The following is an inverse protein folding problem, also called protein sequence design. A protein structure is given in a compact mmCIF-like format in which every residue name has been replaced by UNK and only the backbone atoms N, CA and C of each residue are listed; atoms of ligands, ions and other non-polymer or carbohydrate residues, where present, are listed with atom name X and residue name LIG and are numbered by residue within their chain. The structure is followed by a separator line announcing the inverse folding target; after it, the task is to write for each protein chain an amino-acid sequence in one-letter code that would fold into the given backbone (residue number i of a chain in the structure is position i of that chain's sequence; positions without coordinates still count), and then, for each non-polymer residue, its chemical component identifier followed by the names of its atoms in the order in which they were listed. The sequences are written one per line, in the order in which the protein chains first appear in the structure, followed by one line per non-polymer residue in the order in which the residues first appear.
data_IF_486890486445
#
_entry.id   IF_486890486445
#
_cell.length_a   1.000
_cell.length_b   1.000
_cell.length_c   1.000
_cell.angle_alpha   90.00
_cell.angle_beta   90.00
_cell.angle_gamma   90.00
#
_symmetry.space_group_name_H-M   'P 1'
#
loop_
_entity.id
_entity.type
_entity.pdbx_description
1 polymer ?
#
# COMPACT_ATOMS: atom_id res chain seq x y z
N UNK A 1 12.93 3.64 2.75
CA UNK A 1 12.09 3.98 1.84
C UNK A 1 10.88 3.15 1.76
N UNK A 2 10.22 1.67 1.73
CA UNK A 2 9.81 1.11 1.80
C UNK A 2 8.82 1.02 3.51
N UNK A 3 9.54 1.47 4.22
CA UNK A 3 9.15 1.55 5.47
C UNK A 3 8.72 2.72 5.87
N UNK A 4 9.14 3.82 5.43
CA UNK A 4 8.51 5.03 5.40
C UNK A 4 7.69 5.20 4.67
N UNK A 5 6.79 4.76 3.72
CA UNK A 5 5.85 4.46 2.66
C UNK A 5 5.19 3.68 3.55
N UNK A 6 5.42 2.49 3.87
CA UNK A 6 4.25 1.56 4.84
C UNK A 6 4.04 2.36 5.91
N UNK A 7 4.32 3.45 6.78
CA UNK A 7 4.33 3.96 7.90
C UNK A 7 3.59 5.33 7.51
N UNK A 8 3.25 6.02 6.46
CA UNK A 8 2.58 6.90 5.62
C UNK A 8 1.24 6.55 5.10
N UNK A 9 1.43 4.90 4.60
CA UNK A 9 0.34 4.08 4.51
C UNK A 9 -0.56 4.16 5.37
N UNK A 10 -0.37 3.22 6.58
CA UNK A 10 -0.54 3.00 8.12
C UNK A 10 -1.48 4.35 8.81
N UNK A 11 -0.76 5.63 8.64
CA UNK A 11 -1.23 6.41 9.28
C UNK A 11 -2.60 7.51 8.57
N UNK A 12 -3.65 6.39 9.05
CA UNK A 12 -4.83 6.74 8.28
C UNK A 12 -5.56 7.94 9.02
N UNK A 13 -5.43 8.68 10.04
CA UNK A 13 -6.23 9.65 10.92
C UNK A 13 -6.01 10.85 10.53
N UNK A 14 -5.77 11.03 9.28
CA UNK A 14 -5.76 12.22 8.92
C UNK A 14 -7.03 12.69 7.34
N UNK A 15 -7.85 11.83 7.02
CA UNK A 15 -8.42 11.02 5.75
C UNK A 15 -7.62 11.24 4.74
N UNK A 16 -8.60 10.90 3.38
CA UNK A 16 -7.89 9.98 2.07
C UNK A 16 -6.37 11.07 1.36
N UNK A 17 -7.28 12.79 1.48
CA UNK A 17 -6.61 13.81 0.93
C UNK A 17 -5.35 13.88 1.47
N UNK A 18 -4.94 14.23 3.14
CA UNK A 18 -3.37 14.16 3.07
C UNK A 18 -2.81 12.87 3.38
N UNK A 19 -3.33 11.81 3.46
CA UNK A 19 -2.72 10.05 3.44
C UNK A 19 -1.76 10.34 2.11
N UNK A 20 -2.88 10.33 0.91
CA UNK A 20 -2.34 10.16 -0.15
C UNK A 20 -1.10 11.21 -0.67
N UNK A 21 -1.24 12.61 0.49
CA UNK A 21 -0.27 13.80 0.07
C UNK A 21 1.18 13.33 0.72
N UNK A 22 0.62 12.37 1.69
CA UNK A 22 2.14 11.78 2.84
C UNK A 22 2.69 10.88 1.97
N UNK A 23 1.89 9.93 1.02
CA UNK A 23 2.14 8.88 0.68
C UNK A 23 3.59 9.00 -0.86
N UNK A 24 2.98 10.50 -1.53
CA UNK A 24 3.59 10.64 -3.00
C UNK A 24 4.70 11.06 -3.16
N UNK A 25 5.68 11.35 -1.59
CA UNK A 25 7.08 11.29 -1.99
C UNK A 25 7.74 10.12 -1.95
N UNK A 26 7.11 8.99 -1.68
CA UNK A 26 7.38 7.86 -1.75
C UNK A 26 7.03 6.92 -2.60
N UNK A 27 5.96 6.90 -2.69
CA UNK A 27 5.47 6.42 -4.07
C UNK A 27 5.69 6.61 -5.58
N UNK A 28 5.12 5.78 -6.29
CA UNK A 28 4.91 5.72 -7.73
C UNK A 28 3.23 7.04 -7.78
N UNK A 29 3.14 8.16 -8.72
CA UNK A 29 1.94 8.52 -9.39
C UNK A 29 0.70 7.44 -9.39
N UNK A 30 1.12 6.69 -10.38
CA UNK A 30 0.32 5.04 -10.32
C UNK A 30 -0.18 4.81 -9.26
N UNK A 31 0.87 4.51 -8.10
CA UNK A 31 0.15 4.02 -6.65
C UNK A 31 -1.13 4.63 -6.48
N UNK A 32 -0.20 6.10 -6.32
CA UNK A 32 -0.93 7.10 -5.35
C UNK A 32 -2.39 6.94 -6.16
N UNK A 33 -2.31 6.96 -7.48
CA UNK A 33 -3.57 6.97 -8.29
C UNK A 33 -4.90 6.03 -7.75
N UNK A 34 -4.07 4.86 -8.06
CA UNK A 34 -4.75 3.70 -7.25
C UNK A 34 -5.62 3.27 -6.43
N UNK A 35 -4.73 4.26 -5.25
CA UNK A 35 -5.50 4.07 -3.92
C UNK A 35 -6.32 5.56 -3.61
N UNK A 36 -6.44 6.19 -4.50
CA UNK A 36 -7.61 7.18 -5.22
C UNK A 36 -8.99 6.46 -4.79
N UNK A 37 -9.38 6.96 -4.00
CA UNK A 37 -11.41 6.41 -3.71
C UNK A 37 -11.18 5.08 -2.74
N UNK A 38 -9.50 4.67 -2.05
CA UNK A 38 -9.86 3.53 -1.18
C UNK A 38 -9.90 4.83 0.14
N UNK A 39 -10.89 4.00 1.05
CA UNK A 39 -11.35 4.65 2.60
C UNK A 39 -10.04 3.95 3.49
N UNK A 40 -9.02 4.85 4.09
CA UNK A 40 -8.11 4.54 4.96
C UNK A 40 -8.47 3.71 6.25
N UNK A 41 -9.40 4.17 6.89
CA UNK A 41 -10.40 3.06 7.59
C UNK A 41 -10.55 1.61 6.99
N UNK A 42 -10.84 0.98 5.70
CA UNK A 42 -10.02 0.24 5.90
C UNK A 42 -8.69 -0.71 5.51
N UNK A 43 -7.43 -0.04 6.18
CA UNK A 43 -6.98 -0.24 6.38
C UNK A 43 -6.28 -0.90 7.44
N UNK A 44 -6.22 -2.32 7.74
CA UNK A 44 -6.28 -2.92 8.84
C UNK A 44 -4.60 -2.80 9.76
N UNK A 45 -3.66 -2.17 8.47
CA UNK A 45 -3.04 -1.79 9.33
C UNK A 45 -2.36 -0.31 9.98
N UNK A 46 -2.42 -0.15 11.38
CA UNK A 46 -2.37 0.84 12.20
C UNK A 46 -0.64 1.12 12.73
N UNK A 47 0.25 0.02 12.17
CA UNK A 47 1.56 0.71 12.55
C UNK A 47 2.49 -0.30 11.84
N UNK A 48 3.56 -0.12 11.95
CA UNK A 48 4.52 -1.19 11.30
C UNK A 48 5.07 -1.77 12.85
N UNK A 49 5.10 -3.06 12.57
CA UNK A 49 5.55 -3.91 14.00
C UNK A 49 7.09 -4.49 14.34
N UNK A 50 7.73 -4.10 13.06
CA UNK A 50 9.15 -5.02 12.81
C UNK A 50 9.89 -4.08 11.45
N UNK A 51 10.91 -4.86 11.66
CA UNK A 51 12.00 -4.19 10.63
C UNK A 51 11.59 -5.13 9.45
N UNK A 52 11.50 -4.06 8.19
CA UNK A 52 11.33 -4.55 6.76
C UNK A 52 12.62 -5.26 5.92
N UNK A 53 12.01 -6.35 5.82
CA UNK A 53 13.09 -7.30 4.83
C UNK A 53 12.58 -7.39 3.67
N UNK A 54 13.77 -7.26 2.81
CA UNK A 54 14.04 -7.37 1.57
C UNK A 54 13.62 -8.78 1.21
N UNK A 55 13.25 -9.17 0.23
CA UNK A 55 12.20 -10.84 0.05
C UNK A 55 13.07 -10.76 -1.42
N UNK A 56 13.03 -9.98 -2.22
CA UNK A 56 13.68 -10.22 -3.89
C UNK A 56 14.50 -8.48 -4.40
N UNK A 57 15.47 -8.93 -5.52
CA UNK A 57 15.41 -7.93 -6.15
C UNK A 57 15.94 -8.55 -7.47
N UNK A 58 15.23 -7.66 -8.66
CA UNK A 58 14.93 -8.26 -10.01
C UNK A 58 15.27 -6.83 -10.74
N UNK A 59 16.57 -6.55 -11.11
CA UNK A 59 17.02 -5.70 -12.27
C UNK A 59 16.50 -4.41 -11.49
N UNK A 60 15.25 -3.41 -11.75
CA UNK A 60 14.78 -2.55 -11.94
C UNK A 60 14.01 -2.44 -10.80
N UNK A 61 13.39 -3.45 -10.56
CA UNK A 61 12.70 -4.11 -9.03
C UNK A 61 12.77 -4.60 -7.76
N UNK A 62 12.18 -4.58 -7.00
CA UNK A 62 12.52 -5.03 -5.48
C UNK A 62 11.48 -5.08 -4.80
N UNK A 63 11.31 -6.65 -4.06
CA UNK A 63 10.30 -6.47 -2.95
C UNK A 63 10.40 -6.82 -1.66
N UNK A 64 10.01 -5.71 -0.71
CA UNK A 64 10.39 -5.52 0.34
C UNK A 64 8.87 -5.91 1.67
N UNK A 65 9.20 -7.11 1.96
CA UNK A 65 8.20 -7.28 3.22
C UNK A 65 8.19 -6.63 4.31
N UNK A 66 7.24 -5.71 5.00
CA UNK A 66 6.91 -5.00 6.05
C UNK A 66 5.96 -5.54 7.44
N UNK A 67 6.13 -6.10 8.06
CA UNK A 67 5.59 -6.57 9.36
C UNK A 67 4.90 -5.58 9.79
N UNK A 68 3.08 -5.15 10.26
CA UNK A 68 2.61 -4.33 10.34
C UNK A 68 1.68 -5.41 11.75
N UNK A 69 0.97 -4.45 12.66
CA UNK A 69 -0.03 -5.21 13.64
C UNK A 69 -1.07 -6.03 12.67
N UNK A 70 -1.61 -5.06 11.59
CA UNK A 70 -2.67 -6.11 10.54
C UNK A 70 -2.29 -6.90 9.89
N UNK A 71 -1.13 -7.54 9.87
CA UNK A 71 -0.46 -8.72 8.87
C UNK A 71 1.07 -7.77 8.62
N UNK A 72 1.38 -9.02 7.39
CA UNK A 72 2.59 -8.54 7.03
C UNK A 72 2.44 -7.88 5.14
N UNK A 73 2.87 -6.97 4.79
CA UNK A 73 2.53 -6.05 3.29
C UNK A 73 3.96 -6.61 2.70
N UNK A 74 3.59 -6.75 1.33
CA UNK A 74 4.48 -6.76 0.55
C UNK A 74 4.13 -5.76 -0.12
N UNK A 75 5.34 -4.69 -0.24
CA UNK A 75 5.78 -3.59 -0.95
C UNK A 75 6.87 -3.72 -2.13
N UNK A 76 6.07 -3.69 -3.39
CA UNK A 76 7.02 -3.55 -4.89
C UNK A 76 7.58 -2.09 -4.90
N UNK A 77 8.65 -2.11 -4.71
CA UNK A 77 9.72 -0.98 -5.20
C UNK A 77 10.07 -1.36 -6.98
N UNK A 78 10.16 0.23 -7.74
CA UNK A 78 11.01 0.68 -8.43
C UNK A 78 11.90 1.32 -8.75
N UNK A 79 13.18 1.20 -9.62
CA UNK A 79 13.73 2.14 -9.64
C UNK A 79 13.90 3.27 -10.57
N UNK A 80 13.51 4.20 -10.54
CA UNK A 80 13.06 5.52 -11.48
C UNK A 80 14.35 6.28 -11.37
N UNK A 81 14.55 6.25 -12.57
CA UNK A 81 16.11 6.76 -13.01
C UNK A 81 17.30 7.66 -11.61
N UNK A 82 17.06 6.10 -10.74
CA UNK A 82 18.54 6.23 -9.66
C UNK A 82 17.51 6.05 -8.47
N UNK A 83 16.13 6.12 -8.19
CA UNK A 83 15.51 6.72 -7.05
C UNK A 83 14.40 5.35 -7.19
N UNK A 84 14.27 4.61 -6.46
CA UNK A 84 13.27 3.85 -5.33
C UNK A 84 12.26 4.30 -5.19
N UNK A 85 11.37 3.72 -5.54
CA UNK A 85 9.99 4.43 -5.21
C UNK A 85 8.74 3.41 -5.03
N UNK A 86 7.61 3.25 -3.92
CA UNK A 86 7.04 2.12 -4.24
C UNK A 86 6.11 1.88 -5.10
N UNK A 87 5.57 1.45 -6.01
CA UNK A 87 5.01 0.86 -7.44
C UNK A 87 3.95 0.19 -7.08
N UNK A 88 3.89 -0.95 -6.27
CA UNK A 88 2.57 -1.83 -5.80
C UNK A 88 2.60 -2.05 -4.10
N UNK A 89 1.90 -2.25 -3.65
CA UNK A 89 1.61 -3.03 -2.18
C UNK A 89 0.81 -4.15 -2.40
N UNK A 90 0.66 -5.40 -1.36
CA UNK A 90 0.18 -6.40 -1.33
C UNK A 90 0.20 -6.93 0.36
N UNK A 91 -0.51 -7.75 0.65
CA UNK A 91 -0.66 -8.53 1.63
C UNK A 91 0.56 -10.08 1.39
N UNK A 92 1.57 -9.87 2.02
CA UNK A 92 2.16 -10.95 2.05
C UNK A 92 1.40 -12.22 2.53
N UNK A 93 0.58 -11.96 3.46
CA UNK A 93 -0.21 -13.05 3.56
C UNK A 93 -1.75 -12.88 3.22
N UNK A 94 -1.99 -13.35 2.14
CA UNK A 94 -3.14 -13.56 1.66
C UNK A 94 -3.20 -15.06 1.61
N UNK A 95 -4.76 -15.57 2.54
CA UNK A 95 -5.16 -16.89 2.66
C UNK A 95 -5.52 -17.33 0.94
N UNK A 96 -5.97 -17.81 0.24
CA UNK A 96 -6.74 -18.01 -0.61
C UNK A 96 -8.51 -17.74 -0.25
N UNK A 97 -9.05 -16.31 -0.26
CA UNK A 97 -10.27 -15.94 -0.04
C UNK A 97 -10.14 -15.35 0.78
N UNK A 98 -9.34 -14.22 0.99
CA UNK A 98 -9.25 -12.58 1.62
C UNK A 98 -10.13 -12.10 0.58
N UNK A 99 -11.27 -11.27 0.49
CA UNK A 99 -12.04 -10.69 -0.12
C UNK A 99 -10.90 -9.59 -0.39
N UNK A 100 -10.33 -9.54 -2.05
CA UNK A 100 -9.78 -8.56 -2.65
C UNK A 100 -10.94 -7.42 -2.30
N UNK A 101 -10.59 -5.89 -2.04
CA UNK A 101 -11.46 -5.05 -1.80
C UNK A 101 -11.43 -5.33 -3.49
N UNK A 102 -12.62 -5.48 -3.86
CA UNK A 102 -13.03 -4.81 -5.00
C UNK A 102 -13.46 -3.80 -5.33
N UNK A 103 -12.76 -3.18 -5.74
CA UNK A 103 -12.61 -1.55 -6.28
C UNK A 103 -13.52 -1.80 -7.66
N UNK A 104 -14.72 -2.06 -7.00
CA UNK A 104 -16.19 -2.47 -8.26
C UNK A 104 -16.13 -0.91 -7.81
N UNK A 105 -16.64 -0.15 -9.00
CA UNK A 105 -17.65 1.15 -8.84
C UNK A 105 -19.06 0.96 -8.27
N UNK A 106 -19.23 1.82 -7.37
CA UNK A 106 -20.94 1.85 -6.87
C UNK A 106 -21.58 1.23 -7.62
N UNK A 107 -21.98 -0.04 -7.41
CA UNK A 107 -23.29 -0.54 -8.25
C UNK A 107 -24.34 -0.20 -7.24
N UNK A 108 -25.29 1.35 -7.94
CA UNK A 108 -26.40 1.52 -7.51
C UNK A 108 -27.10 0.48 -6.52
N UNK A 109 -27.19 0.80 -5.56
CA UNK A 109 -28.44 0.07 -4.94
C UNK A 109 -29.89 0.62 -6.11
N UNK A 110 -30.06 0.36 -6.49
CA UNK A 110 -31.62 -0.07 -7.26
C UNK A 110 -32.11 -1.05 -6.15
N UNK A 111 -32.97 -0.08 -5.71
CA UNK A 111 -33.97 -0.71 -4.77
C UNK A 111 -35.59 -0.47 -5.18
N UNK A 112 -35.82 -1.91 -5.24
CA UNK A 112 -37.57 -2.12 -5.61
C UNK A 112 -38.39 -1.10 -6.76
#
# INVERSE_FOLDING_TARGET
MATAFVTAWSTTTQGETPWLTGMKPWGTPSLISSLTGTDPAQVPATRVTGDAALKSVKGPTATVSVPTDGGRIAVDLVNQSGTWKADTLAPDDAPPGAPTPSLSPATASSGN
#
